data_IF_490746660227
#
_entry.id   IF_490746660227
#
_cell.length_a   1.000
_cell.length_b   1.000
_cell.length_c   1.000
_cell.angle_alpha   90.00
_cell.angle_beta   90.00
_cell.angle_gamma   90.00
#
_symmetry.space_group_name_H-M   'P 1'
#
loop_
_entity.id
_entity.type
_entity.pdbx_description
1 polymer ?
#
# COMPACT_ATOMS: atom_id res chain seq x y z
N UNK A 1 -131.08 7.70 67.95
CA UNK A 1 -129.50 7.10 68.26
C UNK A 1 -129.26 7.81 66.22
N UNK A 2 -127.73 7.79 66.46
CA UNK A 2 -127.26 8.74 65.64
C UNK A 2 -126.21 10.11 65.00
N UNK A 3 -125.13 10.11 65.57
CA UNK A 3 -124.28 10.66 65.96
C UNK A 3 -122.50 10.55 66.33
N UNK A 4 -122.10 9.29 66.48
CA UNK A 4 -120.72 9.28 66.90
C UNK A 4 -119.76 8.69 65.41
N UNK A 5 -120.72 9.04 63.95
CA UNK A 5 -119.44 8.00 63.19
C UNK A 5 -118.63 9.17 62.07
N UNK A 6 -118.86 10.53 62.52
CA UNK A 6 -118.42 11.32 61.97
C UNK A 6 -116.79 11.68 62.44
N UNK A 7 -116.43 11.94 63.54
CA UNK A 7 -115.53 12.06 64.68
C UNK A 7 -114.23 10.75 64.21
N UNK A 8 -114.79 9.64 64.02
CA UNK A 8 -114.20 8.23 63.61
C UNK A 8 -113.27 8.63 62.65
N UNK A 9 -114.47 8.79 61.35
CA UNK A 9 -113.68 8.90 59.93
C UNK A 9 -112.57 10.04 59.78
N UNK A 10 -112.67 11.25 60.75
CA UNK A 10 -111.74 12.27 60.51
C UNK A 10 -110.50 12.32 61.35
N UNK A 11 -110.43 10.80 62.01
CA UNK A 11 -109.34 10.91 62.87
C UNK A 11 -108.78 9.60 61.89
N UNK A 12 -109.59 8.76 60.99
CA UNK A 12 -108.87 7.77 60.29
C UNK A 12 -108.31 8.27 58.75
N UNK A 13 -109.10 9.27 58.45
CA UNK A 13 -107.99 10.25 57.43
C UNK A 13 -107.10 11.32 57.70
N UNK A 14 -106.85 11.60 58.65
CA UNK A 14 -105.94 12.45 59.41
C UNK A 14 -104.55 11.35 59.62
N UNK A 15 -104.68 9.87 59.41
CA UNK A 15 -104.40 8.59 60.19
C UNK A 15 -103.24 8.96 59.26
N UNK A 16 -104.47 8.35 58.14
CA UNK A 16 -103.59 8.30 56.11
C UNK A 16 -102.87 9.33 55.83
N UNK A 17 -103.76 10.99 56.04
CA UNK A 17 -102.60 11.64 55.51
C UNK A 17 -101.09 11.97 56.05
N UNK A 18 -101.27 11.45 57.34
CA UNK A 18 -99.69 11.76 58.25
C UNK A 18 -99.14 10.53 57.58
N UNK A 19 -99.53 9.10 57.36
CA UNK A 19 -98.74 7.82 56.95
C UNK A 19 -98.29 8.25 55.64
N UNK A 20 -98.94 8.82 54.71
CA UNK A 20 -99.05 9.49 53.40
C UNK A 20 -97.51 10.11 53.76
N UNK A 21 -97.67 11.34 54.06
CA UNK A 21 -96.85 12.28 54.52
C UNK A 21 -95.14 11.72 55.21
N UNK A 22 -95.73 10.94 55.91
CA UNK A 22 -94.32 10.39 56.24
C UNK A 22 -93.82 9.40 55.45
N UNK A 23 -94.19 8.56 54.33
CA UNK A 23 -93.55 7.68 53.39
C UNK A 23 -93.24 8.31 52.30
N UNK A 24 -94.09 9.57 52.04
CA UNK A 24 -93.66 10.49 50.80
C UNK A 24 -91.91 11.22 51.40
N UNK A 25 -91.59 11.59 52.83
CA UNK A 25 -90.79 11.74 53.45
C UNK A 25 -89.92 11.04 53.42
N UNK A 26 -89.93 9.93 53.25
CA UNK A 26 -88.81 8.49 53.87
C UNK A 26 -88.65 8.41 52.56
N UNK A 27 -89.69 8.97 51.08
CA UNK A 27 -89.16 8.42 49.84
C UNK A 27 -88.00 9.55 49.34
N UNK A 28 -88.31 10.67 49.75
CA UNK A 28 -87.30 12.64 49.61
C UNK A 28 -86.16 12.04 50.02
N UNK A 29 -86.40 11.86 51.43
CA UNK A 29 -85.02 11.43 51.80
C UNK A 29 -83.59 10.27 51.29
N UNK A 30 -84.73 9.28 51.06
CA UNK A 30 -83.93 8.22 50.30
C UNK A 30 -83.76 8.35 48.48
N UNK A 31 -84.56 9.42 48.21
CA UNK A 31 -83.97 10.53 46.95
C UNK A 31 -82.71 11.37 46.83
N UNK A 32 -83.07 11.92 48.10
CA UNK A 32 -81.43 13.00 48.81
C UNK A 32 -80.32 12.04 48.61
N UNK A 33 -80.72 11.06 49.72
CA UNK A 33 -79.44 10.08 50.13
C UNK A 33 -78.56 9.37 48.77
N UNK A 34 -79.60 8.44 47.79
CA UNK A 34 -79.12 8.28 46.62
C UNK A 34 -78.46 9.50 45.72
N UNK A 35 -78.41 10.66 45.74
CA UNK A 35 -78.30 11.93 44.75
C UNK A 35 -77.32 11.80 45.52
N UNK A 36 -76.61 11.87 47.01
CA UNK A 36 -75.44 12.23 47.40
C UNK A 36 -74.38 10.51 47.11
N UNK A 37 -74.92 9.80 47.20
CA UNK A 37 -74.05 8.64 46.62
C UNK A 37 -73.54 8.81 45.51
N UNK A 38 -74.32 9.08 44.52
CA UNK A 38 -74.29 9.04 42.51
C UNK A 38 -73.08 10.31 42.37
N UNK A 39 -73.06 11.32 43.63
CA UNK A 39 -72.13 12.70 43.33
C UNK A 39 -70.79 12.44 43.69
N UNK A 40 -70.99 11.79 45.19
CA UNK A 40 -69.83 11.18 46.08
C UNK A 40 -69.15 9.84 44.69
N UNK A 41 -69.65 9.08 43.91
CA UNK A 41 -69.27 8.20 42.75
C UNK A 41 -68.61 8.96 41.41
N UNK A 42 -69.29 10.41 41.11
CA UNK A 42 -68.70 11.16 40.18
C UNK A 42 -67.82 11.63 40.77
N UNK A 43 -67.10 12.35 41.88
CA UNK A 43 -66.34 12.96 42.27
C UNK A 43 -64.96 11.59 41.98
N UNK A 44 -65.35 10.31 42.61
CA UNK A 44 -64.13 9.01 42.53
C UNK A 44 -63.64 8.91 41.10
N UNK A 45 -64.78 8.77 40.37
CA UNK A 45 -64.49 8.45 38.58
C UNK A 45 -63.65 9.65 38.29
N UNK A 46 -63.68 10.82 38.62
CA UNK A 46 -63.33 11.96 38.22
C UNK A 46 -61.24 11.96 38.97
N UNK A 47 -61.49 11.45 39.65
CA UNK A 47 -60.53 11.19 40.47
C UNK A 47 -59.28 10.24 39.46
N UNK A 48 -60.34 9.44 39.85
CA UNK A 48 -59.42 8.18 38.84
C UNK A 48 -59.22 8.36 37.45
N UNK A 49 -60.10 9.07 36.43
CA UNK A 49 -59.83 9.47 35.08
C UNK A 49 -58.72 10.80 35.46
N UNK A 50 -58.05 11.47 36.31
CA UNK A 50 -56.87 12.30 36.74
C UNK A 50 -55.31 11.00 37.17
N UNK A 51 -55.98 10.67 37.72
CA UNK A 51 -54.70 9.48 37.97
C UNK A 51 -54.43 8.54 36.84
N UNK A 52 -55.31 8.27 35.82
CA UNK A 52 -54.95 7.78 34.65
C UNK A 52 -54.34 8.05 33.26
N UNK A 53 -54.65 9.96 33.28
CA UNK A 53 -54.05 10.49 32.60
C UNK A 53 -52.79 10.87 33.21
N UNK A 54 -52.25 10.90 34.38
CA UNK A 54 -51.26 11.76 34.96
C UNK A 54 -50.23 10.54 34.66
N UNK A 55 -50.32 8.89 35.11
CA UNK A 55 -49.89 7.81 34.73
C UNK A 55 -49.08 7.69 33.03
N UNK A 56 -50.49 7.89 31.75
CA UNK A 56 -50.48 8.07 30.52
C UNK A 56 -48.90 9.15 30.03
N UNK A 57 -49.70 10.51 30.64
CA UNK A 57 -48.22 11.73 30.68
C UNK A 57 -47.11 10.87 30.99
N UNK A 58 -47.00 10.24 32.40
CA UNK A 58 -45.54 9.78 32.67
C UNK A 58 -45.02 8.97 31.78
N UNK A 59 -45.77 8.17 30.95
CA UNK A 59 -45.06 7.00 30.32
C UNK A 59 -44.79 7.89 29.22
N UNK A 60 -45.49 8.61 28.30
CA UNK A 60 -45.02 8.82 27.05
C UNK A 60 -43.79 9.78 27.78
N UNK A 61 -43.57 10.65 28.49
CA UNK A 61 -42.31 11.40 28.82
C UNK A 61 -41.07 10.90 28.90
N UNK A 62 -41.61 9.60 29.71
CA UNK A 62 -40.20 8.64 30.21
C UNK A 62 -40.33 7.64 28.39
N UNK A 63 -41.22 8.01 27.76
CA UNK A 63 -40.78 6.70 26.39
C UNK A 63 -40.05 8.00 25.55
N UNK A 64 -40.53 9.09 25.46
CA UNK A 64 -39.89 10.02 24.79
C UNK A 64 -38.47 10.43 25.07
N UNK A 65 -37.86 9.89 26.42
CA UNK A 65 -36.50 10.75 27.28
C UNK A 65 -35.64 9.54 26.47
N UNK A 66 -36.51 8.00 26.70
CA UNK A 66 -35.77 6.99 26.12
C UNK A 66 -35.46 6.98 24.66
N UNK A 67 -36.70 7.67 23.68
CA UNK A 67 -36.15 7.71 22.68
C UNK A 67 -34.89 9.11 22.46
N UNK A 68 -34.73 9.76 22.87
CA UNK A 68 -33.62 11.14 22.68
C UNK A 68 -32.27 10.37 23.31
N UNK A 69 -32.28 9.90 24.30
CA UNK A 69 -31.38 9.04 24.45
C UNK A 69 -30.67 7.85 23.53
N UNK A 70 -31.36 7.09 23.08
CA UNK A 70 -31.59 6.23 22.27
C UNK A 70 -30.37 6.68 20.91
N UNK A 71 -31.57 8.09 20.62
CA UNK A 71 -30.68 9.15 19.52
C UNK A 71 -29.33 9.55 19.67
N UNK A 72 -28.83 9.83 21.13
CA UNK A 72 -27.73 10.32 21.19
C UNK A 72 -26.53 9.36 21.36
N UNK A 73 -26.96 8.21 21.78
CA UNK A 73 -26.31 7.01 21.35
C UNK A 73 -26.04 6.27 20.21
N UNK A 74 -26.91 6.41 19.38
CA UNK A 74 -26.42 6.18 17.81
C UNK A 74 -25.64 6.91 17.16
N UNK A 75 -25.69 8.32 17.72
CA UNK A 75 -24.72 9.62 16.73
C UNK A 75 -23.28 9.30 17.60
N UNK A 76 -23.24 9.10 19.07
CA UNK A 76 -22.05 8.75 19.33
C UNK A 76 -20.95 7.08 18.73
N UNK A 77 -22.41 6.17 18.57
CA UNK A 77 -21.11 4.76 17.55
C UNK A 77 -21.58 5.12 16.65
N UNK A 78 -22.40 6.18 15.41
CA UNK A 78 -21.68 6.28 14.11
C UNK A 78 -20.60 7.52 13.95
N UNK A 79 -20.12 8.05 14.76
CA UNK A 79 -18.83 8.87 15.06
C UNK A 79 -17.63 7.74 15.68
N UNK A 80 -17.79 7.44 16.55
CA UNK A 80 -16.75 5.83 16.69
C UNK A 80 -16.37 5.13 15.25
N UNK A 81 -17.44 4.71 15.07
CA UNK A 81 -17.10 4.29 13.28
C UNK A 81 -16.48 4.64 12.55
N UNK A 82 -16.83 5.88 12.24
CA UNK A 82 -15.95 6.68 11.24
C UNK A 82 -14.44 6.83 11.97
N UNK A 83 -14.28 7.28 13.13
CA UNK A 83 -13.02 7.49 13.38
C UNK A 83 -12.06 6.22 13.23
N UNK A 84 -12.43 5.12 13.54
CA UNK A 84 -12.09 3.46 13.45
C UNK A 84 -11.83 3.10 12.07
N UNK A 85 -12.77 3.52 10.71
CA UNK A 85 -12.25 3.28 9.95
C UNK A 85 -10.89 4.32 8.72
N UNK A 86 -11.35 5.80 9.40
CA UNK A 86 -10.53 6.15 9.46
C UNK A 86 -9.02 6.34 9.71
N UNK A 87 -8.67 5.67 10.83
CA UNK A 87 -7.58 5.17 11.85
C UNK A 87 -6.96 3.83 10.74
N UNK A 88 -7.76 2.89 10.11
CA UNK A 88 -7.89 1.75 9.77
C UNK A 88 -7.00 2.04 8.34
N UNK A 89 -7.69 3.02 7.29
CA UNK A 89 -7.02 3.73 6.22
C UNK A 89 -5.69 4.30 6.19
N UNK A 90 -5.73 4.99 7.30
CA UNK A 90 -4.12 5.42 7.78
C UNK A 90 -2.98 4.91 7.92
N UNK A 91 -3.13 3.48 8.87
CA UNK A 91 -2.24 2.73 8.88
C UNK A 91 -2.12 1.88 7.35
N UNK A 92 -3.32 1.19 6.89
CA UNK A 92 -3.17 0.22 5.57
C UNK A 92 -1.82 1.88 4.76
N UNK A 93 -2.20 2.63 4.66
CA UNK A 93 -1.58 3.74 4.17
C UNK A 93 -0.16 4.11 4.23
N UNK A 94 0.19 3.90 5.43
CA UNK A 94 1.37 3.74 6.08
C UNK A 94 2.17 2.54 5.64
N UNK A 95 1.43 1.39 5.72
CA UNK A 95 1.92 0.20 5.97
C UNK A 95 2.30 -0.01 3.79
N UNK A 96 1.34 0.66 3.20
CA UNK A 96 1.92 1.12 1.78
C UNK A 96 3.32 1.73 1.81
N UNK A 97 3.24 2.98 2.25
CA UNK A 97 4.54 3.88 2.04
C UNK A 97 5.61 2.72 2.68
N UNK A 98 6.19 2.11 3.32
CA UNK A 98 6.93 1.79 4.39
C UNK A 98 7.37 0.73 3.15
N UNK A 99 6.43 -0.15 2.69
CA UNK A 99 6.79 -1.39 1.70
C UNK A 99 7.24 -0.53 0.44
N UNK A 100 6.92 0.39 -0.17
CA UNK A 100 7.40 1.60 -1.24
C UNK A 100 8.80 1.68 -1.02
N UNK A 101 9.40 2.32 -0.01
CA UNK A 101 10.65 3.00 0.69
C UNK A 101 11.76 1.49 0.61
N UNK A 102 11.18 0.26 1.31
CA UNK A 102 11.76 -0.64 1.37
C UNK A 102 12.02 -1.45 -0.19
N UNK A 103 11.34 -1.14 -1.38
CA UNK A 103 11.65 -1.50 -2.53
C UNK A 103 12.07 -0.72 -3.12
N UNK A 104 12.19 0.92 -3.03
CA UNK A 104 13.08 1.67 -3.16
C UNK A 104 14.70 1.39 -3.31
N UNK A 105 14.71 0.85 -1.78
CA UNK A 105 15.83 0.71 -0.89
C UNK A 105 16.85 -0.72 -1.81
N UNK A 106 15.96 -1.84 -1.63
CA UNK A 106 16.06 -2.65 -2.35
C UNK A 106 16.89 -2.43 -3.79
N UNK A 107 16.26 -2.06 -4.49
CA UNK A 107 16.28 -1.32 -6.07
C UNK A 107 17.68 -0.68 -6.45
N UNK A 108 17.80 0.28 -4.89
CA UNK A 108 19.33 0.67 -4.84
C UNK A 108 20.41 0.08 -5.11
N UNK A 109 19.78 -1.07 -4.13
CA UNK A 109 21.34 -1.82 -3.08
C UNK A 109 21.66 -2.89 -4.83
N UNK A 110 20.53 -3.32 -5.18
CA UNK A 110 20.64 -4.34 -6.60
C UNK A 110 20.97 -3.65 -8.05
N UNK A 111 20.99 -2.56 -8.19
CA UNK A 111 21.84 -1.18 -9.08
C UNK A 111 23.34 -0.95 -8.27
N UNK A 112 23.36 -0.89 -7.06
CA UNK A 112 24.59 -0.86 -6.80
C UNK A 112 25.74 -2.42 -6.87
N UNK A 113 25.07 -3.08 -6.57
CA UNK A 113 25.68 -4.51 -6.75
C UNK A 113 25.73 -4.91 -7.99
N UNK A 114 24.74 -4.83 -9.37
CA UNK A 114 25.27 -4.81 -10.46
C UNK A 114 26.14 -4.37 -10.87
N UNK A 115 26.25 -2.74 -10.69
CA UNK A 115 27.23 -1.99 -10.75
C UNK A 115 28.79 -2.44 -10.62
N UNK A 116 28.87 -3.02 -8.90
CA UNK A 116 29.67 -3.57 -8.76
C UNK A 116 30.37 -4.92 -9.45
N UNK A 117 29.36 -5.63 -9.79
CA UNK A 117 29.71 -6.86 -10.50
C UNK A 117 30.38 -7.07 -12.04
N UNK A 118 29.81 -5.64 -12.52
CA UNK A 118 30.16 -4.79 -14.03
C UNK A 118 31.47 -4.85 -13.46
N UNK A 119 32.17 -3.98 -12.70
CA UNK A 119 33.17 -2.95 -12.64
C UNK A 119 34.15 -4.53 -12.63
N UNK A 120 33.68 -5.06 -11.70
CA UNK A 120 34.87 -6.15 -11.06
C UNK A 120 35.10 -6.93 -12.80
N UNK A 121 34.11 -7.67 -13.43
CA UNK A 121 34.06 -8.63 -14.45
C UNK A 121 34.96 -7.65 -15.83
N UNK A 122 34.32 -6.50 -15.86
CA UNK A 122 35.39 -5.51 -16.69
C UNK A 122 36.76 -5.40 -16.73
N UNK A 123 37.15 -5.51 -15.32
CA UNK A 123 38.55 -5.50 -15.09
C UNK A 123 38.89 -6.67 -15.06
N UNK A 124 38.58 -8.00 -15.02
CA UNK A 124 38.55 -9.27 -15.12
C UNK A 124 39.08 -9.65 -16.77
N UNK A 125 38.25 -8.93 -17.65
CA UNK A 125 38.47 -8.97 -18.87
C UNK A 125 39.59 -8.37 -19.25
N UNK A 126 39.87 -6.90 -19.02
CA UNK A 126 41.26 -6.04 -19.60
C UNK A 126 42.22 -6.96 -18.70
N UNK A 127 42.09 -7.35 -18.15
CA UNK A 127 43.33 -7.61 -17.09
C UNK A 127 43.98 -9.22 -17.97
N UNK A 128 42.85 -9.91 -18.58
CA UNK A 128 43.18 -11.11 -19.50
C UNK A 128 43.48 -10.37 -21.22
N UNK A 129 43.17 -9.41 -21.31
CA UNK A 129 43.56 -8.63 -22.52
C UNK A 129 44.95 -8.41 -22.32
N UNK A 130 45.26 -7.60 -21.46
CA UNK A 130 46.55 -7.03 -21.31
C UNK A 130 47.74 -7.99 -20.93
N UNK A 131 47.08 -9.01 -20.56
CA UNK A 131 48.38 -10.43 -20.55
C UNK A 131 48.42 -10.83 -21.92
N UNK A 132 47.54 -11.26 -22.39
CA UNK A 132 47.72 -11.55 -24.07
C UNK A 132 48.49 -10.72 -24.93
N UNK A 133 48.33 -9.36 -24.78
CA UNK A 133 49.19 -8.53 -24.89
C UNK A 133 50.97 -8.54 -24.83
N UNK A 134 50.97 -8.86 -23.70
CA UNK A 134 52.22 -8.67 -23.07
C UNK A 134 52.68 -9.72 -23.46
N UNK A 135 52.05 -11.02 -23.52
CA UNK A 135 52.57 -12.30 -24.14
C UNK A 135 52.75 -12.10 -25.67
N UNK A 136 51.87 -11.54 -26.22
CA UNK A 136 52.40 -11.33 -27.64
C UNK A 136 53.86 -10.31 -27.82
N UNK A 137 53.82 -9.31 -27.18
CA UNK A 137 55.02 -8.60 -27.14
C UNK A 137 56.32 -9.32 -27.09
N UNK A 138 56.27 -9.99 -26.59
CA UNK A 138 57.04 -11.33 -25.98
C UNK A 138 58.03 -11.96 -26.90
N UNK A 139 56.69 -12.51 -27.45
CA UNK A 139 56.89 -13.14 -28.84
C UNK A 139 57.32 -12.95 -29.78
N UNK A 140 57.25 -11.42 -30.04
CA UNK A 140 57.10 -10.95 -31.06
C UNK A 140 58.92 -10.12 -31.03
N UNK A 141 59.50 -9.46 -30.02
CA UNK A 141 60.70 -9.51 -29.71
C UNK A 141 61.49 -10.78 -29.89
N UNK A 142 61.11 -11.98 -29.28
CA UNK A 142 61.73 -13.21 -29.69
C UNK A 142 61.82 -13.83 -31.14
N UNK A 143 60.57 -12.96 -31.62
CA UNK A 143 60.53 -13.39 -33.11
C UNK A 143 61.68 -12.48 -33.92
N UNK A 144 61.68 -10.68 -33.45
CA UNK A 144 62.13 -9.85 -33.95
C UNK A 144 64.23 -10.26 -34.02
N UNK A 145 64.25 -10.89 -32.71
CA UNK A 145 65.77 -10.83 -32.21
C UNK A 145 65.89 -12.22 -33.20
N UNK A 146 65.58 -13.26 -33.53
CA UNK A 146 65.80 -14.54 -34.34
C UNK A 146 65.90 -13.77 -35.76
N UNK A 147 65.11 -12.63 -36.32
CA UNK A 147 65.02 -11.83 -37.69
C UNK A 147 66.58 -11.73 -37.50
N UNK A 148 66.65 -10.76 -36.63
CA UNK A 148 68.16 -9.85 -36.64
C UNK A 148 69.50 -10.56 -36.99
N UNK A 149 69.19 -11.86 -35.72
CA UNK A 149 70.82 -13.03 -36.32
C UNK A 149 70.63 -13.13 -37.73
N UNK A 150 69.52 -13.47 -38.54
CA UNK A 150 69.53 -13.84 -39.75
C UNK A 150 69.72 -12.66 -40.93
N UNK A 151 70.36 -11.52 -40.25
CA UNK A 151 71.20 -10.43 -41.54
C UNK A 151 72.27 -10.63 -41.07
N UNK A 152 73.14 -11.70 -40.27
CA UNK A 152 74.38 -11.99 -40.36
C UNK A 152 74.41 -13.35 -41.52
N UNK A 153 75.69 -12.78 -42.70
CA UNK A 153 75.39 -13.50 -43.90
C UNK A 153 75.65 -14.82 -43.94
N UNK A 154 76.76 -15.36 -43.05
CA UNK A 154 77.25 -16.95 -42.95
C UNK A 154 75.85 -17.75 -42.14
N UNK A 155 75.30 -17.50 -42.27
CA UNK A 155 73.63 -18.90 -41.78
C UNK A 155 73.56 -19.78 -42.70
N UNK A 156 72.90 -20.86 -42.68
CA UNK A 156 73.17 -21.98 -43.93
C UNK A 156 71.42 -21.97 -44.00
N UNK A 157 71.33 -22.20 -44.87
CA UNK A 157 69.73 -21.65 -45.90
C UNK A 157 68.72 -22.63 -44.88
N UNK A 158 69.02 -23.97 -44.02
CA UNK A 158 68.14 -24.71 -43.59
C UNK A 158 67.83 -23.92 -42.61
N UNK A 159 68.43 -23.16 -41.65
CA UNK A 159 68.61 -22.21 -40.52
C UNK A 159 67.72 -21.02 -40.72
N UNK A 160 68.15 -20.22 -41.82
CA UNK A 160 67.21 -19.11 -42.72
C UNK A 160 65.70 -19.69 -42.79
N UNK A 161 65.33 -20.60 -43.44
CA UNK A 161 64.25 -20.88 -43.76
C UNK A 161 63.40 -21.66 -42.27
N UNK A 162 63.84 -22.04 -41.29
CA UNK A 162 63.61 -22.75 -39.99
C UNK A 162 63.13 -21.88 -39.19
N UNK A 163 63.79 -20.37 -39.07
CA UNK A 163 63.44 -18.78 -38.44
C UNK A 163 62.41 -18.49 -39.28
N UNK A 164 62.10 -18.64 -40.86
CA UNK A 164 61.05 -17.87 -41.43
C UNK A 164 59.97 -18.13 -40.74
N UNK A 165 59.83 -19.72 -41.21
CA UNK A 165 58.50 -20.92 -40.97
C UNK A 165 58.13 -20.68 -39.80
N UNK A 166 58.85 -20.28 -38.72
CA UNK A 166 58.78 -19.99 -37.34
C UNK A 166 58.26 -18.37 -37.03
N UNK A 167 58.47 -17.65 -37.53
CA UNK A 167 58.54 -16.18 -37.47
C UNK A 167 57.29 -16.35 -38.23
N UNK A 168 56.57 -16.64 -39.39
CA UNK A 168 55.92 -16.72 -40.13
C UNK A 168 54.59 -17.36 -39.18
N UNK A 169 54.79 -18.60 -38.99
CA UNK A 169 54.04 -19.31 -37.52
C UNK A 169 53.17 -18.69 -36.75
N UNK A 170 54.41 -17.47 -36.14
CA UNK A 170 53.93 -16.73 -34.85
C UNK A 170 53.23 -14.99 -35.43
N UNK A 171 53.70 -14.88 -36.43
CA UNK A 171 52.53 -14.02 -37.11
C UNK A 171 50.86 -14.05 -37.65
N UNK A 172 51.20 -15.43 -37.45
CA UNK A 172 49.76 -15.91 -38.15
C UNK A 172 48.95 -16.36 -36.92
N UNK A 173 49.36 -16.89 -36.19
CA UNK A 173 48.47 -17.84 -34.68
C UNK A 173 48.46 -16.07 -33.53
N UNK A 174 49.47 -14.94 -34.20
CA UNK A 174 49.14 -14.09 -33.19
C UNK A 174 48.21 -13.31 -33.23
N UNK A 175 46.90 -13.07 -32.45
CA UNK A 175 45.36 -12.10 -33.17
C UNK A 175 46.52 -10.56 -33.11
N UNK A 176 46.09 -9.46 -34.26
CA UNK A 176 46.75 -8.44 -34.16
C UNK A 176 46.54 -7.51 -33.01
N UNK A 177 46.82 -6.88 -32.47
CA UNK A 177 46.73 -5.38 -31.89
C UNK A 177 45.36 -4.59 -32.35
N UNK A 178 45.25 -4.40 -33.52
CA UNK A 178 44.11 -3.97 -34.16
C UNK A 178 42.87 -4.81 -34.19
N UNK A 179 42.68 -6.09 -34.21
CA UNK A 179 41.97 -7.27 -34.09
C UNK A 179 41.30 -7.63 -32.62
N UNK A 180 42.70 -7.64 -31.42
CA UNK A 180 42.11 -7.32 -30.15
C UNK A 180 41.46 -5.88 -29.75
N UNK A 181 41.52 -4.95 -29.84
CA UNK A 181 41.13 -3.50 -29.67
C UNK A 181 39.74 -3.56 -30.45
N UNK A 182 39.66 -4.40 -31.59
CA UNK A 182 38.18 -4.63 -32.23
C UNK A 182 37.09 -5.38 -31.78
N UNK A 183 37.80 -6.72 -31.40
CA UNK A 183 37.00 -7.53 -30.57
C UNK A 183 36.65 -6.88 -29.05
N UNK A 184 37.02 -6.34 -28.61
CA UNK A 184 37.26 -5.41 -27.06
C UNK A 184 36.10 -4.27 -27.10
N UNK A 185 36.77 -3.54 -28.05
CA UNK A 185 35.51 -2.66 -28.60
C UNK A 185 34.38 -3.38 -28.88
N UNK A 186 33.74 -4.40 -29.43
CA UNK A 186 32.57 -4.90 -29.87
C UNK A 186 31.99 -5.49 -28.26
N UNK A 187 32.72 -6.08 -27.35
CA UNK A 187 32.29 -6.60 -26.24
C UNK A 187 31.64 -5.60 -25.68
N UNK A 188 32.76 -4.59 -25.53
CA UNK A 188 31.81 -3.50 -24.51
C UNK A 188 30.56 -3.24 -25.38
N UNK A 189 30.42 -2.80 -26.39
CA UNK A 189 29.43 -2.49 -26.90
C UNK A 189 27.96 -3.41 -26.52
N UNK A 190 28.52 -4.76 -26.45
CA UNK A 190 27.44 -5.55 -25.95
C UNK A 190 27.28 -5.68 -24.85
N UNK A 191 27.95 -5.25 -24.13
CA UNK A 191 27.64 -4.93 -22.64
C UNK A 191 27.16 -4.24 -21.75
N UNK A 192 27.33 -2.92 -23.41
CA UNK A 192 26.58 -1.45 -23.06
C UNK A 192 27.63 -0.82 -21.95
N UNK A 193 28.66 -0.94 -21.73
CA UNK A 193 29.56 -0.45 -20.80
C UNK A 193 30.95 0.56 -21.19
N UNK A 194 30.87 1.17 -22.57
CA UNK A 194 31.43 2.06 -23.41
C UNK A 194 31.35 3.64 -23.06
N UNK A 195 30.38 3.73 -22.33
CA UNK A 195 29.78 5.18 -21.34
C UNK A 195 29.95 5.26 -20.19
N UNK A 196 30.69 4.46 -19.16
CA UNK A 196 30.71 3.72 -17.94
C UNK A 196 31.90 4.87 -17.53
N UNK A 197 31.85 5.02 -16.70
CA UNK A 197 33.01 6.47 -15.78
C UNK A 197 34.16 5.11 -15.25
N UNK A 198 33.95 3.79 -14.83
CA UNK A 198 34.09 2.57 -14.49
C UNK A 198 35.45 2.38 -15.96
N UNK A 199 34.83 2.16 -16.97
CA UNK A 199 35.46 1.92 -18.20
C UNK A 199 36.04 2.76 -18.87
N UNK A 200 36.08 3.73 -19.07
CA UNK A 200 36.47 5.16 -19.77
C UNK A 200 37.78 5.33 -18.67
N UNK A 201 37.56 5.23 -17.18
CA UNK A 201 38.49 6.01 -16.33
C UNK A 201 40.01 4.59 -16.33
N UNK A 202 39.50 3.16 -17.09
CA UNK A 202 40.46 2.02 -17.18
C UNK A 202 40.93 2.28 -18.43
N UNK A 203 40.63 2.60 -19.23
CA UNK A 203 41.16 2.73 -21.01
C UNK A 203 42.40 4.06 -20.55
N UNK A 204 41.63 5.07 -19.77
CA UNK A 204 42.86 5.97 -19.37
C UNK A 204 43.95 5.53 -18.65
N UNK A 205 43.66 4.87 -17.59
CA UNK A 205 44.54 3.91 -17.07
C UNK A 205 45.59 3.29 -17.62
N UNK A 206 45.40 2.60 -18.80
CA UNK A 206 46.17 1.52 -19.58
C UNK A 206 46.84 2.34 -20.42
N UNK A 207 46.08 3.89 -21.15
CA UNK A 207 47.01 4.63 -21.73
C UNK A 207 48.34 5.30 -20.95
N UNK A 208 47.97 5.79 -19.78
CA UNK A 208 48.88 6.19 -18.78
C UNK A 208 50.14 5.06 -18.60
N UNK A 209 50.03 4.08 -18.31
CA UNK A 209 50.82 2.73 -18.05
C UNK A 209 51.80 2.48 -19.68
N UNK A 210 51.21 2.83 -20.69
CA UNK A 210 52.18 2.37 -21.84
C UNK A 210 51.35 1.67 -22.57
N UNK A 211 50.34 0.77 -22.24
CA UNK A 211 49.67 -0.25 -22.67
C UNK A 211 48.79 0.27 -23.77
N UNK A 212 48.41 0.72 -24.07
CA UNK A 212 47.67 1.58 -25.11
C UNK A 212 48.07 2.53 -25.69
N UNK A 213 47.87 3.26 -26.96
CA UNK A 213 48.13 4.56 -27.27
C UNK A 213 47.22 5.26 -27.29
N UNK A 214 47.45 6.39 -27.41
CA UNK A 214 46.37 7.92 -27.11
C UNK A 214 45.24 7.14 -28.65
N UNK A 215 45.56 6.67 -29.46
CA UNK A 215 44.65 6.11 -30.56
C UNK A 215 43.82 4.96 -30.21
N UNK A 216 44.48 4.27 -29.54
CA UNK A 216 43.78 2.93 -29.51
C UNK A 216 42.69 3.34 -28.29
N UNK A 217 42.80 4.66 -27.77
CA UNK A 217 41.63 4.68 -26.51
C UNK A 217 40.85 5.41 -27.50
N UNK A 218 40.94 6.46 -28.51
CA UNK A 218 39.61 7.08 -29.17
C UNK A 218 39.19 5.95 -29.73
N UNK A 219 39.25 5.09 -30.39
CA UNK A 219 38.45 3.89 -30.84
C UNK A 219 37.82 2.92 -29.84
N UNK A 220 38.54 2.70 -28.30
CA UNK A 220 37.63 2.49 -27.85
C UNK A 220 36.47 3.04 -26.90
N UNK A 221 36.72 4.45 -26.53
CA UNK A 221 35.72 5.28 -26.41
C UNK A 221 34.73 5.87 -27.44
N UNK A 222 35.31 6.12 -28.45
CA UNK A 222 34.50 6.91 -29.64
C UNK A 222 33.54 5.72 -30.79
N UNK A 223 33.77 4.30 -30.29
CA UNK A 223 33.11 3.30 -31.36
C UNK A 223 31.78 3.84 -31.15
N UNK A 224 30.60 3.77 -32.36
CA UNK A 224 29.65 4.52 -32.36
C UNK A 224 28.58 3.13 -31.82
N UNK A 225 27.61 3.86 -30.61
CA UNK A 225 27.04 2.73 -30.16
C UNK A 225 26.06 1.83 -31.53
N UNK A 226 25.77 0.28 -31.29
CA UNK A 226 25.06 -0.32 -32.00
C UNK A 226 23.67 -0.63 -31.06
N UNK A 227 22.29 0.34 -31.52
CA UNK A 227 21.67 -0.05 -30.37
C UNK A 227 20.81 -2.00 -30.45
N UNK A 228 20.89 -2.20 -31.94
CA UNK A 228 20.31 -3.24 -32.21
C UNK A 228 21.01 -4.63 -31.29
N UNK A 229 22.27 -4.62 -31.03
CA UNK A 229 22.50 -5.77 -29.79
C UNK A 229 22.18 -5.35 -28.32
N UNK A 230 21.80 -4.26 -28.28
CA UNK A 230 21.36 -4.10 -26.76
C UNK A 230 20.07 -4.29 -26.34
N UNK A 231 19.11 -4.79 -27.65
CA UNK A 231 17.51 -5.16 -27.21
C UNK A 231 17.35 -6.42 -27.48
N UNK A 232 18.24 -7.41 -27.36
CA UNK A 232 18.35 -8.99 -27.02
C UNK A 232 17.40 -9.46 -27.26
N UNK A 233 16.87 -8.98 -29.09
CA UNK A 233 16.76 -9.74 -29.53
C UNK A 233 17.09 -11.12 -30.96
N UNK A 234 16.86 -11.90 -30.45
CA UNK A 234 17.56 -12.57 -31.56
C UNK A 234 17.87 -12.07 -33.22
N UNK A 235 18.75 -12.59 -33.84
CA UNK A 235 18.91 -12.89 -35.46
C UNK A 235 17.97 -13.49 -36.17
N UNK A 236 17.12 -13.38 -36.82
CA UNK A 236 16.34 -14.06 -37.57
C UNK A 236 17.62 -14.84 -38.76
#
# INVERSE_FOLDING_TARGET
>A
MGNNTSSLKEAEMERELKMKMEQELKMKEMEFKNRQEVKASEVELRKVEMEIKEVELRKAEMEFKNRQELKAREMELRKAEMEIKSGQELKEKEMELNRQREIAELIIELKKTKSKYFSELTKSYMDIICEIIKQNSVLYDKANDSLNKMTNENLPESVKKTITDTYNRITNDIMSTTDLINYATKEANKLNIQDTEEYIKLINTLVDNGRLTSKDREKLLDAPYDPVIASGKPEN
#
